data_IF_783277111317
#
_entry.id   IF_783277111317
#
_cell.length_a   1.000
_cell.length_b   1.000
_cell.length_c   1.000
_cell.angle_alpha   90.00
_cell.angle_beta   90.00
_cell.angle_gamma   90.00
#
_symmetry.space_group_name_H-M   'P 1'
#
loop_
_entity.id
_entity.type
_entity.pdbx_description
1 polymer ?
#
# COMPACT_ATOMS: atom_id res chain seq x y z
N UNK A 1 28.45 5.88 9.77
CA UNK A 1 26.90 6.36 8.93
C UNK A 1 26.37 7.82 9.92
N UNK A 2 25.98 7.21 11.26
CA UNK A 2 25.03 8.47 12.07
C UNK A 2 25.56 9.21 12.45
N UNK A 3 27.62 9.41 12.48
CA UNK A 3 28.23 10.57 12.88
C UNK A 3 28.04 11.53 11.28
N UNK A 4 27.81 10.35 10.56
CA UNK A 4 27.44 11.45 8.94
C UNK A 4 26.32 12.44 8.89
N UNK A 5 25.67 11.73 9.48
CA UNK A 5 23.83 12.31 9.25
C UNK A 5 24.02 13.49 10.21
N UNK A 6 24.33 13.25 11.52
CA UNK A 6 24.14 14.16 12.54
C UNK A 6 25.03 15.45 11.91
N UNK A 7 26.09 15.22 11.08
CA UNK A 7 26.84 16.71 11.02
C UNK A 7 26.39 17.44 9.76
N UNK A 8 25.25 16.50 9.03
CA UNK A 8 24.08 17.38 8.05
C UNK A 8 23.41 18.46 8.41
N UNK A 9 22.85 18.34 9.74
CA UNK A 9 21.95 19.28 10.41
C UNK A 9 20.64 20.02 10.29
N UNK A 10 19.99 18.06 9.49
CA UNK A 10 18.65 18.57 9.18
C UNK A 10 17.95 19.37 9.91
N UNK A 11 16.67 20.35 9.75
CA UNK A 11 15.98 21.11 10.32
C UNK A 11 14.22 20.17 10.79
N UNK A 12 14.10 18.96 9.80
CA UNK A 12 12.78 18.71 9.83
C UNK A 12 13.31 17.11 9.32
N UNK A 13 12.91 15.90 10.54
CA UNK A 13 12.54 14.53 9.66
C UNK A 13 10.97 14.16 9.85
N UNK A 14 11.21 12.90 8.52
CA UNK A 14 9.94 12.67 8.26
C UNK A 14 9.61 11.27 8.78
N UNK A 15 9.20 10.46 9.35
CA UNK A 15 9.17 9.03 9.46
C UNK A 15 7.89 8.40 9.08
N UNK A 16 7.55 7.13 8.20
CA UNK A 16 6.53 6.56 8.08
C UNK A 16 6.24 6.05 9.76
N UNK A 17 4.87 6.16 10.24
CA UNK A 17 4.25 5.69 11.12
C UNK A 17 4.21 3.77 11.57
N UNK A 18 4.57 2.86 10.54
CA UNK A 18 4.97 2.25 10.90
C UNK A 18 6.32 1.74 10.75
N UNK A 19 7.44 2.59 10.58
CA UNK A 19 8.69 2.81 9.59
C UNK A 19 9.29 3.40 11.63
N UNK A 20 9.32 2.08 12.19
CA UNK A 20 9.91 2.86 13.94
C UNK A 20 11.43 3.00 13.78
N UNK A 21 11.96 2.48 12.89
CA UNK A 21 13.60 2.60 12.52
C UNK A 21 13.95 4.12 12.31
N UNK A 22 13.18 5.01 11.39
CA UNK A 22 13.16 6.35 11.29
C UNK A 22 13.15 7.25 12.97
N UNK A 23 12.49 7.28 13.87
CA UNK A 23 12.36 7.92 14.95
C UNK A 23 14.01 6.98 15.86
N UNK A 24 14.48 6.21 15.43
CA UNK A 24 15.67 5.79 16.28
C UNK A 24 16.86 6.08 15.53
N UNK A 25 16.80 6.91 14.15
CA UNK A 25 17.63 7.86 13.50
C UNK A 25 17.68 8.67 14.29
N UNK A 26 16.42 9.39 14.02
CA UNK A 26 16.36 11.12 14.97
C UNK A 26 16.39 11.32 15.96
N UNK A 27 16.49 10.60 17.48
CA UNK A 27 17.20 10.28 18.54
C UNK A 27 18.25 10.49 18.65
N UNK A 28 19.23 9.59 17.54
CA UNK A 28 20.72 8.94 17.84
C UNK A 28 21.52 10.70 16.42
N UNK A 29 20.73 11.26 16.02
CA UNK A 29 21.31 12.51 15.58
C UNK A 29 21.15 14.00 16.03
N UNK A 30 20.16 13.34 17.20
CA UNK A 30 19.44 14.43 17.83
C UNK A 30 18.64 15.53 17.51
N UNK A 31 17.67 15.08 16.96
CA UNK A 31 16.85 15.57 15.87
C UNK A 31 15.48 15.54 16.18
N UNK A 32 15.00 16.98 16.59
CA UNK A 32 13.69 17.18 18.04
C UNK A 32 12.73 17.54 16.79
N UNK A 33 12.92 17.41 15.54
CA UNK A 33 12.08 18.38 14.94
C UNK A 33 11.39 17.27 14.01
N UNK A 34 10.25 16.68 13.94
CA UNK A 34 9.98 15.67 13.42
C UNK A 34 8.48 15.30 13.10
N UNK A 35 7.82 14.65 12.04
CA UNK A 35 6.69 14.88 12.05
C UNK A 35 6.25 13.14 11.40
N UNK A 36 4.71 12.80 11.85
CA UNK A 36 5.04 11.39 11.39
C UNK A 36 3.89 11.44 9.98
N UNK A 37 3.94 10.47 9.12
CA UNK A 37 2.88 10.64 7.85
C UNK A 37 2.82 9.81 7.28
N UNK A 38 1.77 9.04 7.30
CA UNK A 38 0.42 7.76 7.31
C UNK A 38 -0.12 7.65 6.20
N UNK A 39 0.01 6.49 5.28
CA UNK A 39 -0.98 6.23 3.74
C UNK A 39 -1.77 5.25 4.65
N UNK A 40 -2.13 4.56 5.02
CA UNK A 40 -2.92 3.81 6.12
C UNK A 40 -3.84 4.68 7.12
N UNK A 41 -5.25 4.09 6.84
CA UNK A 41 -6.01 4.70 7.63
C UNK A 41 -5.31 4.44 9.26
N UNK A 42 -5.54 5.33 10.50
CA UNK A 42 -5.13 5.67 11.48
C UNK A 42 -6.20 4.36 12.23
N UNK A 43 -5.29 2.55 12.35
CA UNK A 43 -5.14 1.84 13.04
C UNK A 43 -5.34 2.49 14.23
N UNK A 44 -5.89 1.47 15.41
CA UNK A 44 -5.62 1.72 17.00
C UNK A 44 -3.86 1.13 17.67
N UNK A 45 -3.14 0.59 16.76
CA UNK A 45 -1.84 0.38 17.04
C UNK A 45 -1.50 1.37 17.29
N UNK A 46 -1.63 2.36 16.23
CA UNK A 46 -1.22 3.60 16.12
C UNK A 46 -1.25 4.80 16.54
N UNK A 47 -2.79 4.83 17.25
CA UNK A 47 -3.49 5.84 17.68
C UNK A 47 -3.15 6.02 19.07
N UNK A 48 -2.57 4.76 19.76
CA UNK A 48 -2.33 4.76 21.24
C UNK A 48 -1.81 5.68 21.55
N UNK A 49 -0.27 5.37 21.03
CA UNK A 49 1.13 6.94 21.40
C UNK A 49 0.16 8.27 21.50
N UNK A 50 -0.74 8.47 20.59
CA UNK A 50 -1.32 10.08 20.67
C UNK A 50 -2.85 10.27 21.43
N UNK A 51 -2.71 9.18 22.22
CA UNK A 51 -3.73 9.23 23.25
C UNK A 51 -5.46 9.38 22.56
N UNK A 52 -5.26 9.07 21.74
CA UNK A 52 -6.49 8.70 20.36
C UNK A 52 -7.21 7.55 20.81
N UNK A 53 -8.72 7.68 21.58
CA UNK A 53 -9.20 6.20 21.97
C UNK A 53 -9.64 5.26 20.84
N UNK A 54 -9.99 3.79 21.22
CA UNK A 54 -10.67 3.22 20.60
C UNK A 54 -11.70 3.45 19.67
N UNK A 55 -11.07 3.06 17.86
CA UNK A 55 -12.96 3.51 17.20
C UNK A 55 -13.56 2.16 16.96
N UNK A 56 -14.64 2.20 17.66
CA UNK A 56 -15.62 0.96 17.59
C UNK A 56 -16.43 0.85 16.32
N UNK A 57 -16.23 2.03 15.53
CA UNK A 57 -16.69 1.91 13.88
C UNK A 57 -16.23 1.14 13.26
N UNK A 58 -14.63 1.01 13.17
CA UNK A 58 -13.74 0.19 12.72
C UNK A 58 -13.76 -1.32 13.40
N UNK A 59 -14.54 -2.52 12.18
CA UNK A 59 -14.90 -4.05 12.53
C UNK A 59 -13.71 -4.82 12.98
N UNK A 60 -13.07 -5.40 14.31
CA UNK A 60 -12.22 -5.87 13.92
C UNK A 60 -12.11 -7.41 13.29
N UNK A 61 -12.16 -6.93 11.87
CA UNK A 61 -11.95 -7.95 11.07
C UNK A 61 -10.39 -8.16 10.44
N UNK A 62 -10.21 -9.38 10.25
CA UNK A 62 -8.94 -10.21 10.59
C UNK A 62 -7.69 -9.66 9.73
N UNK A 63 -8.18 -8.87 9.08
CA UNK A 63 -7.04 -7.34 8.06
C UNK A 63 -6.25 -6.94 9.32
N UNK A 64 -6.26 -6.01 10.38
CA UNK A 64 -5.63 -5.76 11.73
C UNK A 64 -5.32 -6.97 12.07
N UNK A 65 -5.32 -7.84 12.38
CA UNK A 65 -5.04 -9.07 12.96
C UNK A 65 -3.36 -9.46 12.39
N UNK A 66 -3.75 -9.76 10.94
CA UNK A 66 -2.41 -10.27 10.10
C UNK A 66 -1.10 -8.77 10.01
N UNK A 67 -1.94 -7.64 9.76
CA UNK A 67 -0.49 -6.71 9.90
C UNK A 67 -0.16 -6.46 11.72
N UNK A 68 -0.82 -6.52 12.32
CA UNK A 68 -0.30 -6.80 13.74
C UNK A 68 0.49 -7.64 13.91
N UNK A 69 0.53 -8.70 13.52
CA UNK A 69 1.53 -10.34 13.62
C UNK A 69 2.60 -9.83 12.80
N UNK A 70 2.67 -9.69 11.63
CA UNK A 70 3.58 -9.32 11.22
C UNK A 70 4.71 -8.30 11.95
N UNK A 71 4.10 -6.94 12.38
CA UNK A 71 4.32 -5.80 13.16
C UNK A 71 5.12 -6.23 14.36
N UNK A 72 3.93 -7.26 14.99
CA UNK A 72 4.58 -8.00 16.09
C UNK A 72 5.91 -8.73 16.15
N UNK A 73 6.02 -9.58 15.08
CA UNK A 73 7.00 -10.11 14.43
C UNK A 73 7.84 -9.36 13.74
N UNK A 74 8.32 -8.54 13.67
CA UNK A 74 8.81 -7.87 12.97
C UNK A 74 9.61 -6.73 13.87
N UNK A 75 8.69 -6.38 14.89
CA UNK A 75 9.41 -5.70 16.21
C UNK A 75 10.64 -6.64 17.41
N UNK A 76 9.63 -7.75 17.33
CA UNK A 76 10.27 -8.56 18.10
C UNK A 76 11.88 -9.23 17.56
N UNK A 77 12.01 -9.30 16.05
CA UNK A 77 13.50 -9.53 15.01
C UNK A 77 14.19 -8.49 15.28
N UNK A 78 13.84 -7.49 14.92
CA UNK A 78 14.85 -6.16 14.77
C UNK A 78 14.92 -5.49 16.67
N UNK A 79 14.14 -6.37 17.52
CA UNK A 79 14.30 -5.73 18.65
C UNK A 79 13.72 -3.97 18.87
N UNK A 80 12.42 -3.78 18.07
CA UNK A 80 12.44 -2.38 18.07
C UNK A 80 11.76 -1.83 19.88
N UNK A 81 12.11 -0.87 20.07
CA UNK A 81 12.25 -0.77 21.11
C UNK A 81 10.98 0.24 21.85
N UNK A 82 10.97 -0.06 23.22
CA UNK A 82 9.60 0.54 23.89
C UNK A 82 9.95 2.42 23.75
N UNK A 83 10.85 2.66 23.17
CA UNK A 83 11.35 3.77 23.38
C UNK A 83 10.50 4.51 21.87
N UNK A 84 10.27 3.76 20.71
CA UNK A 84 9.50 4.41 19.22
C UNK A 84 8.09 4.74 20.13
N UNK A 85 7.36 4.35 20.94
CA UNK A 85 5.82 4.67 21.31
C UNK A 85 6.18 6.16 22.04
N UNK A 86 7.10 6.45 22.85
CA UNK A 86 7.18 7.21 23.69
C UNK A 86 7.65 8.56 22.74
N UNK A 87 8.92 8.29 21.35
CA UNK A 87 9.21 9.38 20.69
C UNK A 87 7.96 9.53 19.62
N UNK A 88 6.77 8.34 19.11
CA UNK A 88 5.86 9.22 18.52
C UNK A 88 4.52 10.13 19.29
N UNK A 89 4.78 9.32 20.52
CA UNK A 89 3.86 10.49 21.68
C UNK A 89 4.25 12.10 21.17
N UNK A 90 5.51 11.69 21.41
CA UNK A 90 6.04 13.61 21.85
C UNK A 90 5.65 14.17 19.93
N UNK A 91 5.69 13.72 18.79
CA UNK A 91 5.50 13.98 18.00
C UNK A 91 4.61 15.11 18.22
N UNK A 92 4.46 16.38 17.36
CA UNK A 92 3.43 16.93 17.38
C UNK A 92 2.22 17.64 16.26
N UNK A 93 2.90 16.68 15.45
CA UNK A 93 1.84 15.92 13.97
C UNK A 93 2.13 14.91 13.34
N UNK A 94 0.69 14.18 12.81
CA UNK A 94 0.57 12.79 11.89
C UNK A 94 -0.01 13.64 10.97
N UNK A 95 0.48 13.22 9.87
CA UNK A 95 -0.16 13.68 8.76
C UNK A 95 -0.84 12.10 8.41
N UNK A 96 -1.89 12.03 7.79
CA UNK A 96 -3.10 11.01 7.33
C UNK A 96 -3.68 10.92 6.01
N UNK A 97 -2.70 10.14 5.14
CA UNK A 97 -3.33 10.49 3.72
C UNK A 97 -4.60 10.06 3.54
N UNK A 98 -5.70 10.41 4.17
CA UNK A 98 -6.63 9.80 3.92
C UNK A 98 -7.78 10.96 4.18
N UNK A 99 -9.12 11.30 2.87
CA UNK A 99 -10.14 12.20 3.39
C UNK A 99 -10.91 11.54 4.64
N UNK A 100 -10.86 12.74 5.74
CA UNK A 100 -12.06 12.06 6.69
C UNK A 100 -13.28 11.40 6.42
N UNK A 101 -14.10 12.10 5.18
CA UNK A 101 -15.37 12.02 4.52
C UNK A 101 -15.21 10.24 4.40
N UNK A 102 -14.11 9.54 4.00
CA UNK A 102 -14.03 7.98 3.36
C UNK A 102 -13.73 7.81 4.84
N UNK A 103 -13.36 8.09 5.71
CA UNK A 103 -12.85 7.38 6.98
C UNK A 103 -14.05 6.79 7.68
N UNK A 104 -13.33 6.11 8.66
CA UNK A 104 -14.37 5.64 9.83
C UNK A 104 -15.07 6.77 10.68
N UNK A 105 -15.94 7.09 11.07
CA UNK A 105 -16.35 7.99 12.30
C UNK A 105 -15.42 7.63 13.99
N UNK A 106 -14.84 8.41 13.94
CA UNK A 106 -13.92 8.63 15.15
C UNK A 106 -13.31 9.82 15.60
N UNK A 107 -13.04 9.90 17.56
CA UNK A 107 -12.64 11.47 17.40
C UNK A 107 -10.85 11.42 17.32
N UNK A 108 -10.44 12.42 16.82
CA UNK A 108 -9.51 12.70 16.65
C UNK A 108 -8.91 14.33 17.70
N UNK A 109 -7.48 13.91 17.64
CA UNK A 109 -6.69 14.84 18.56
C UNK A 109 -6.63 16.29 17.42
N UNK A 110 -5.70 17.31 18.08
CA UNK A 110 -5.22 18.52 17.20
C UNK A 110 -3.79 18.09 16.41
N UNK A 111 -3.31 17.03 16.65
CA UNK A 111 -1.82 16.04 16.01
C UNK A 111 -2.25 15.76 14.71
N UNK A 112 -3.77 15.17 14.53
CA UNK A 112 -3.92 14.57 13.73
C UNK A 112 -4.55 16.01 12.08
N UNK A 113 -3.38 15.46 11.12
CA UNK A 113 -4.03 16.16 10.45
C UNK A 113 -4.31 15.56 8.83
N UNK A 114 -5.57 15.62 8.85
CA UNK A 114 -5.64 14.74 7.37
C UNK A 114 -5.56 15.43 5.89
N UNK A 115 -4.69 15.07 4.98
CA UNK A 115 -3.82 15.29 3.80
C UNK A 115 -4.51 14.46 2.92
N UNK A 116 -5.49 13.89 2.30
CA UNK A 116 -5.98 12.98 1.52
C UNK A 116 -5.60 13.49 0.36
N UNK A 117 -4.75 12.24 -1.01
CA UNK A 117 -4.59 12.91 -1.99
C UNK A 117 -3.67 13.22 -2.33
N UNK A 118 -2.58 12.95 -1.19
CA UNK A 118 -1.21 13.99 -1.58
C UNK A 118 -0.29 12.86 -2.49
N UNK A 119 -0.77 11.11 -2.90
CA UNK A 119 0.09 10.38 -3.30
C UNK A 119 -1.31 10.07 -5.02
N UNK A 120 -1.99 10.87 -4.96
CA UNK A 120 -2.87 10.36 -6.26
C UNK A 120 -2.03 11.33 -7.10
N UNK A 121 -1.72 10.52 -8.11
CA UNK A 121 -0.74 10.93 -9.21
C UNK A 121 -1.65 11.30 -10.26
N UNK A 122 -1.84 12.17 -11.14
CA UNK A 122 -2.74 12.86 -12.69
C UNK A 122 -2.24 11.25 -13.13
N UNK A 123 -2.87 11.06 -14.24
CA UNK A 123 -3.25 9.55 -14.97
C UNK A 123 -2.15 10.10 -16.28
N UNK A 124 -1.07 9.16 -15.80
CA UNK A 124 0.63 9.44 -16.77
C UNK A 124 -0.29 9.08 -18.58
N UNK A 125 -0.10 9.63 -19.66
CA UNK A 125 -0.27 8.80 -20.51
C UNK A 125 0.26 7.23 -20.52
N UNK A 126 -0.68 6.37 -20.98
CA UNK A 126 -0.34 5.11 -21.42
C UNK A 126 0.19 4.99 -22.22
N UNK A 127 1.38 4.23 -22.50
CA UNK A 127 2.07 4.05 -23.62
C UNK A 127 1.43 2.88 -24.71
N UNK A 128 1.97 3.14 -26.16
CA UNK A 128 1.16 2.43 -27.23
C UNK A 128 0.56 1.21 -27.05
N UNK A 129 1.69 0.44 -26.39
CA UNK A 129 1.07 -1.23 -26.57
C UNK A 129 -0.26 -1.04 -25.23
N UNK A 130 -0.03 -0.37 -24.26
CA UNK A 130 -1.18 -0.49 -23.28
C UNK A 130 -2.73 0.18 -23.78
N UNK A 131 -2.42 1.61 -24.58
CA UNK A 131 -3.69 2.04 -25.31
C UNK A 131 -4.29 0.64 -26.18
N UNK A 132 -3.19 0.09 -27.30
CA UNK A 132 -3.92 -1.16 -27.79
C UNK A 132 -4.42 -2.08 -26.95
N UNK A 133 -4.04 -2.57 -25.68
CA UNK A 133 -4.49 -3.56 -24.79
C UNK A 133 -5.92 -2.98 -24.58
N UNK A 134 -6.07 -1.79 -24.10
CA UNK A 134 -7.50 -1.45 -24.11
C UNK A 134 -8.45 -1.31 -25.12
N UNK A 135 -7.65 -0.66 -26.07
CA UNK A 135 -8.69 -0.56 -27.24
C UNK A 135 -9.35 -2.33 -28.34
N UNK A 136 -8.48 -3.16 -28.08
CA UNK A 136 -8.40 -4.50 -28.71
C UNK A 136 -10.07 -5.43 -27.74
N UNK A 137 -9.71 -5.15 -26.89
CA UNK A 137 -10.73 -5.40 -25.43
C UNK A 137 -11.89 -4.62 -25.46
N UNK A 138 -13.21 -5.03 -26.44
CA UNK A 138 -14.35 -4.89 -26.82
C UNK A 138 -15.58 -5.19 -25.16
N UNK A 139 -15.03 -6.28 -24.56
CA UNK A 139 -15.72 -6.77 -23.32
C UNK A 139 -14.97 -5.40 -22.74
N UNK A 140 -13.91 -5.34 -21.99
CA UNK A 140 -13.70 -4.44 -20.94
C UNK A 140 -11.49 -5.15 -20.56
N UNK A 141 -11.01 -4.56 -20.11
CA UNK A 141 -10.33 -5.36 -19.05
C UNK A 141 -10.12 -5.37 -17.92
N UNK A 142 -9.65 -6.38 -16.93
CA UNK A 142 -9.39 -6.23 -16.13
C UNK A 142 -8.06 -6.11 -15.43
N UNK A 143 -8.27 -5.58 -14.93
CA UNK A 143 -6.14 -5.29 -14.17
C UNK A 143 -5.95 -6.18 -13.07
N UNK A 144 -5.29 -7.36 -12.53
CA UNK A 144 -4.75 -8.11 -11.55
C UNK A 144 -3.31 -7.53 -11.11
N UNK A 145 -3.32 -6.81 -10.12
CA UNK A 145 -2.14 -6.52 -9.80
C UNK A 145 -1.79 -6.38 -8.06
N UNK A 146 -1.11 -7.35 -7.58
CA UNK A 146 -0.84 -7.20 -5.95
C UNK A 146 0.36 -6.29 -5.19
N UNK A 147 0.43 -5.12 -5.91
CA UNK A 147 1.68 -4.54 -6.04
C UNK A 147 2.70 -4.72 -6.07
N UNK A 148 3.99 -4.36 -5.48
CA UNK A 148 5.11 -4.44 -5.39
C UNK A 148 5.82 -5.64 -3.86
N UNK A 149 5.04 -6.20 -2.78
CA UNK A 149 4.81 -6.86 -2.20
C UNK A 149 4.42 -7.97 -2.15
N UNK A 150 3.12 -8.17 -2.29
CA UNK A 150 2.86 -9.78 -2.66
C UNK A 150 2.98 -9.78 -3.82
N UNK A 151 4.24 -10.42 -4.60
CA UNK A 151 3.85 -10.95 -5.94
C UNK A 151 3.74 -11.99 -6.15
N UNK A 152 2.59 -11.94 -7.40
CA UNK A 152 1.67 -13.28 -8.08
C UNK A 152 2.73 -13.90 -8.51
N UNK A 153 3.61 -13.96 -9.26
CA UNK A 153 4.68 -15.32 -9.04
C UNK A 153 5.02 -15.72 -7.93
N UNK A 154 4.98 -15.41 -6.68
CA UNK A 154 5.34 -15.97 -5.39
C UNK A 154 3.96 -17.21 -4.81
N UNK A 155 2.64 -16.91 -5.58
CA UNK A 155 1.38 -17.48 -5.38
C UNK A 155 1.49 -18.59 -5.24
N UNK A 156 1.28 -19.41 -4.45
CA UNK A 156 1.17 -20.90 -3.73
C UNK A 156 0.61 -21.50 -5.73
N UNK A 157 0.91 -22.92 -5.84
CA UNK A 157 0.18 -23.08 -7.40
C UNK A 157 -0.97 -23.52 -7.17
N UNK A 158 -1.62 -23.76 -6.16
CA UNK A 158 -3.04 -24.05 -5.77
C UNK A 158 -3.79 -23.11 -6.13
N UNK A 159 -3.28 -21.66 -5.52
CA UNK A 159 -4.46 -20.58 -6.07
C UNK A 159 -3.92 -19.59 -7.34
N UNK A 160 -2.62 -19.94 -7.91
CA UNK A 160 -2.47 -19.75 -9.55
C UNK A 160 -3.51 -20.24 -10.35
N UNK A 161 -3.34 -21.66 -10.49
CA UNK A 161 -4.71 -22.88 -10.67
C UNK A 161 -5.52 -21.78 -10.50
N UNK A 162 -6.82 -21.52 -9.60
CA UNK A 162 -7.91 -20.64 -9.25
C UNK A 162 -7.89 -19.65 -10.52
N UNK A 163 -6.96 -18.74 -10.31
CA UNK A 163 -6.78 -17.68 -11.16
C UNK A 163 -6.77 -18.09 -12.48
N UNK A 164 -6.07 -19.10 -13.00
CA UNK A 164 -6.05 -19.29 -14.25
C UNK A 164 -7.21 -19.98 -14.92
N UNK A 165 -8.29 -20.77 -13.70
CA UNK A 165 -9.31 -21.18 -14.15
C UNK A 165 -10.41 -20.61 -14.12
N UNK A 166 -10.33 -19.01 -13.67
CA UNK A 166 -11.38 -18.05 -13.68
C UNK A 166 -11.08 -17.75 -14.93
N UNK A 167 -10.25 -17.37 -15.02
CA UNK A 167 -9.66 -16.52 -16.99
C UNK A 167 -10.08 -17.02 -17.90
N UNK A 168 -9.91 -18.41 -17.85
CA UNK A 168 -10.48 -19.12 -19.01
C UNK A 168 -11.50 -19.40 -19.20
N UNK A 169 -12.90 -18.94 -18.28
CA UNK A 169 -14.15 -18.56 -18.15
C UNK A 169 -14.36 -17.66 -19.46
N UNK A 170 -13.30 -16.51 -19.14
CA UNK A 170 -14.23 -14.98 -19.59
C UNK A 170 -13.47 -14.83 -20.72
N UNK A 171 -13.56 -15.70 -22.16
CA UNK A 171 -12.99 -15.42 -23.90
C UNK A 171 -14.57 -15.29 -24.13
N UNK A 172 -15.47 -15.68 -23.91
CA UNK A 172 -16.70 -15.59 -23.97
C UNK A 172 -17.32 -14.25 -24.09
N UNK A 173 -16.74 -13.62 -22.76
CA UNK A 173 -17.20 -12.07 -22.91
C UNK A 173 -16.39 -10.81 -23.05
N UNK A 174 -15.03 -11.15 -23.97
CA UNK A 174 -14.14 -10.24 -24.71
C UNK A 174 -13.45 -9.55 -24.12
N UNK A 175 -13.09 -10.43 -22.15
CA UNK A 175 -12.91 -9.68 -21.33
C UNK A 175 -10.96 -10.13 -21.65
N UNK A 176 -10.03 -9.01 -21.23
CA UNK A 176 -8.65 -9.44 -21.43
C UNK A 176 -8.12 -8.66 -19.77
N UNK A 177 -7.25 -9.78 -19.61
CA UNK A 177 -6.93 -9.63 -17.92
C UNK A 177 -5.12 -9.30 -18.54
N UNK A 178 -5.07 -8.35 -17.56
CA UNK A 178 -4.02 -7.38 -17.42
C UNK A 178 -2.92 -8.22 -15.91
N UNK A 179 -2.02 -9.36 -16.42
CA UNK A 179 -2.08 -9.57 -14.76
C UNK A 179 -0.70 -9.25 -14.49
N UNK A 180 0.08 -8.53 -13.42
CA UNK A 180 1.18 -8.33 -12.87
C UNK A 180 1.72 -9.74 -12.45
N UNK A 181 2.74 -9.89 -13.11
CA UNK A 181 3.69 -11.18 -12.94
C UNK A 181 4.87 -11.08 -13.06
N UNK A 182 5.72 -11.20 -12.31
CA UNK A 182 7.01 -11.10 -12.20
C UNK A 182 7.99 -12.19 -13.10
N UNK A 183 7.51 -13.20 -13.76
CA UNK A 183 8.17 -14.41 -14.01
C UNK A 183 7.79 -14.95 -15.41
N UNK A 184 8.67 -15.14 -16.48
CA UNK A 184 8.75 -15.79 -17.77
C UNK A 184 8.13 -17.20 -17.57
N UNK A 185 7.58 -17.55 -17.00
CA UNK A 185 6.94 -19.31 -17.00
C UNK A 185 5.71 -19.48 -17.90
N UNK A 186 5.57 -21.24 -17.91
CA UNK A 186 4.18 -21.25 -18.49
C UNK A 186 2.90 -20.87 -17.87
N UNK A 187 2.62 -20.21 -16.83
CA UNK A 187 1.53 -19.83 -16.27
C UNK A 187 0.87 -18.79 -16.65
N UNK A 188 -0.35 -19.77 -17.61
CA UNK A 188 -1.41 -18.71 -18.26
C UNK A 188 -1.15 -19.11 -19.49
N UNK A 189 -0.06 -19.32 -20.06
CA UNK A 189 0.57 -18.76 -21.59
C UNK A 189 -0.44 -19.88 -22.94
N UNK A 190 -1.16 -20.63 -22.26
CA UNK A 190 -2.09 -20.88 -23.23
C UNK A 190 -3.57 -20.25 -23.58
N UNK A 191 -3.82 -19.01 -22.74
CA UNK A 191 -5.03 -18.34 -22.57
C UNK A 191 -4.73 -17.23 -23.06
N UNK A 192 -5.50 -16.83 -24.78
CA UNK A 192 -4.66 -15.85 -25.40
C UNK A 192 -5.59 -14.54 -24.98
N UNK A 193 -6.76 -14.56 -23.58
CA UNK A 193 -6.96 -13.16 -23.15
C UNK A 193 -6.11 -12.95 -22.16
N UNK A 194 -5.02 -13.15 -21.51
CA UNK A 194 -4.22 -13.30 -20.47
C UNK A 194 -2.97 -12.45 -20.78
N UNK A 195 -2.61 -11.22 -20.30
CA UNK A 195 -1.62 -10.43 -20.76
C UNK A 195 -0.80 -10.55 -19.13
N UNK A 196 0.43 -11.33 -19.30
CA UNK A 196 1.40 -10.95 -18.39
C UNK A 196 2.55 -9.68 -18.57
N UNK A 197 2.35 -9.14 -17.36
CA UNK A 197 3.48 -7.93 -17.75
C UNK A 197 4.23 -8.02 -15.87
N UNK A 198 5.57 -7.48 -15.92
CA UNK A 198 5.99 -8.02 -14.90
C UNK A 198 5.74 -6.00 -14.44
N UNK A 199 5.63 -5.13 -15.10
CA UNK A 199 5.16 -4.30 -14.52
C UNK A 199 3.97 -3.23 -15.62
N UNK A 200 3.54 -2.35 -14.43
CA UNK A 200 1.91 -2.46 -15.17
C UNK A 200 1.97 -0.80 -14.93
N UNK A 201 1.22 0.16 -15.69
CA UNK A 201 1.13 1.87 -15.47
C UNK A 201 -0.32 2.11 -14.41
N UNK A 202 -0.27 1.30 -13.14
CA UNK A 202 -1.61 1.59 -12.35
C UNK A 202 -2.68 2.33 -12.52
N UNK A 203 -1.72 3.90 -11.99
CA UNK A 203 -2.86 4.80 -12.11
C UNK A 203 -2.84 5.81 -12.94
N UNK A 204 -2.27 5.35 -14.24
CA UNK A 204 -3.12 5.68 -15.78
C UNK A 204 -3.84 4.74 -15.92
N UNK A 205 -4.28 3.33 -16.02
CA UNK A 205 -5.14 2.32 -16.60
C UNK A 205 -6.41 2.46 -15.73
N UNK A 206 -6.07 2.94 -14.63
CA UNK A 206 -7.19 3.04 -13.07
C UNK A 206 -8.11 4.06 -13.83
N UNK A 207 -7.85 5.01 -14.05
CA UNK A 207 -8.56 6.25 -15.14
C UNK A 207 -9.27 5.87 -16.61
N UNK A 208 -9.16 4.57 -17.08
CA UNK A 208 -10.09 4.28 -18.47
C UNK A 208 -11.02 3.59 -18.20
N UNK A 209 -12.43 4.31 -19.56
CA UNK A 209 -13.35 3.70 -19.00
C UNK A 209 -13.38 2.07 -19.36
N UNK A 210 -12.46 1.83 -20.20
CA UNK A 210 -12.23 0.23 -20.34
C UNK A 210 -11.62 -1.12 -19.62
N UNK A 211 -11.55 -0.24 -18.47
CA UNK A 211 -11.01 -1.07 -17.56
C UNK A 211 -11.91 -1.08 -16.67
N UNK A 212 -12.87 -2.46 -16.82
CA UNK A 212 -13.75 -2.44 -15.94
C UNK A 212 -14.12 -3.27 -14.20
N UNK A 213 -12.10 -3.63 -13.87
CA UNK A 213 -12.69 -4.20 -12.85
C UNK A 213 -10.74 -3.88 -12.35
N UNK A 214 -10.59 -3.93 -10.94
CA UNK A 214 -9.12 -4.04 -10.73
C UNK A 214 -9.19 -5.02 -9.06
N UNK A 215 -8.59 -6.31 -9.05
CA UNK A 215 -8.02 -7.04 -8.58
C UNK A 215 -7.16 -6.53 -7.79
N UNK A 216 -6.86 -6.21 -6.64
CA UNK A 216 -5.51 -6.28 -5.52
C UNK A 216 -5.65 -6.86 -4.49
N UNK A 217 -4.77 -6.85 -3.56
CA UNK A 217 -5.04 -6.91 -2.14
C UNK A 217 -4.47 -5.67 -1.35
N UNK A 218 -5.57 -5.37 -0.45
CA UNK A 218 -5.17 -3.79 0.84
C UNK A 218 -4.28 -4.45 1.53
#
# INVERSE_FOLDING_TARGET
>A
LMRRLRNEKFDLGISEAFSSCGFGIFEKIRLHKYLIASNTELMEALTEPFGISYNPAMSQGLSVHCFVLHYSSFSSSVGAEPHSKETMARCPSVFVNTNILLDFPREVNSKVVFVGGITASQSSSLSEDFKRLMDVSSGGVVLVSFGTIALSSRMPPSLKYVFVSVFRRFPEFQITFIWKYELDDEVASDLPNVVKRKWVPQSGLLGKCELVDFLCVH
#
